data_IF_690202315848
#
_entry.id   IF_690202315848
#
_cell.length_a   1.000
_cell.length_b   1.000
_cell.length_c   1.000
_cell.angle_alpha   90.00
_cell.angle_beta   90.00
_cell.angle_gamma   90.00
#
_symmetry.space_group_name_H-M   'P 1'
#
loop_
_entity.id
_entity.type
_entity.pdbx_description
1 polymer ?
#
# COMPACT_ATOMS: atom_id res chain seq x y z
N UNK A 1 4.52 -23.68 -10.63
CA UNK A 1 6.24 -23.78 -10.13
C UNK A 1 6.58 -23.59 -8.70
N UNK A 2 6.05 -22.20 -8.30
CA UNK A 2 6.32 -21.34 -6.65
C UNK A 2 5.69 -21.95 -5.78
N UNK A 3 4.47 -22.23 -6.12
CA UNK A 3 3.61 -23.03 -4.41
C UNK A 3 4.44 -24.40 -3.91
N UNK A 4 4.72 -25.12 -4.97
CA UNK A 4 5.45 -26.62 -4.19
C UNK A 4 6.92 -26.27 -3.96
N UNK A 5 7.26 -25.27 -4.65
CA UNK A 5 8.86 -25.03 -4.10
C UNK A 5 8.65 -24.14 -2.98
N UNK A 6 7.98 -23.41 -2.60
CA UNK A 6 7.69 -22.93 -0.83
C UNK A 6 7.16 -23.67 0.19
N UNK A 7 6.37 -24.54 -0.55
CA UNK A 7 6.15 -25.84 0.94
C UNK A 7 7.28 -26.74 0.84
N UNK A 8 7.95 -27.01 -0.28
CA UNK A 8 9.20 -28.14 0.17
C UNK A 8 10.00 -27.39 1.37
N UNK A 9 9.93 -25.76 1.35
CA UNK A 9 10.78 -24.74 2.52
C UNK A 9 9.90 -25.42 4.04
N UNK A 10 8.82 -25.98 3.72
CA UNK A 10 8.38 -25.80 5.19
C UNK A 10 7.08 -24.07 5.61
N UNK A 11 7.03 -23.70 4.35
CA UNK A 11 6.20 -22.61 4.42
C UNK A 11 4.94 -22.56 3.70
N UNK A 12 3.84 -22.50 4.78
CA UNK A 12 2.42 -21.84 4.41
C UNK A 12 2.62 -21.38 3.54
N UNK A 13 1.57 -21.75 2.16
CA UNK A 13 1.59 -21.02 0.76
C UNK A 13 -0.11 -20.60 0.80
N UNK A 14 -0.39 -18.71 1.37
CA UNK A 14 -1.17 -18.39 1.70
C UNK A 14 -1.68 -17.80 -0.02
N UNK A 15 -2.86 -17.45 -0.77
CA UNK A 15 -3.27 -17.65 -1.89
C UNK A 15 -4.26 -16.55 -2.10
N UNK A 16 -4.32 -15.11 -1.36
CA UNK A 16 -5.43 -14.15 -1.87
C UNK A 16 -5.97 -14.15 -3.00
N UNK A 17 -7.51 -14.89 -3.39
CA UNK A 17 -7.74 -15.20 -4.66
C UNK A 17 -9.15 -14.76 -4.84
N UNK A 18 -9.45 -13.50 -4.27
CA UNK A 18 -11.15 -13.15 -3.88
C UNK A 18 -11.91 -13.38 -5.57
N UNK A 19 -11.38 -13.59 -6.25
CA UNK A 19 -12.01 -13.48 -7.93
C UNK A 19 -11.72 -15.04 -8.25
N UNK A 20 -11.02 -16.45 -7.68
CA UNK A 20 -11.12 -17.78 -8.11
C UNK A 20 -9.98 -17.64 -9.21
N UNK A 21 -9.41 -16.66 -9.81
CA UNK A 21 -9.22 -16.77 -11.44
C UNK A 21 -8.08 -18.11 -11.94
N UNK A 22 -7.44 -18.32 -10.79
CA UNK A 22 -6.15 -19.64 -11.02
C UNK A 22 -6.89 -20.67 -10.15
N UNK A 23 -7.35 -20.79 -9.34
CA UNK A 23 -7.97 -21.67 -7.98
C UNK A 23 -9.11 -21.46 -7.36
N UNK A 24 -10.52 -22.32 -7.19
CA UNK A 24 -11.29 -21.79 -6.31
C UNK A 24 -10.50 -21.03 -5.44
N UNK A 25 -11.36 -19.89 -4.88
CA UNK A 25 -11.13 -19.04 -3.81
C UNK A 25 -11.16 -19.90 -2.72
N UNK A 26 -9.48 -20.42 -1.34
CA UNK A 26 -9.97 -21.25 -0.32
C UNK A 26 -9.48 -19.66 0.83
N UNK A 27 -7.90 -19.42 0.62
CA UNK A 27 -7.85 -18.45 1.35
C UNK A 27 -8.57 -17.31 1.84
N UNK A 28 -8.90 -17.02 3.33
CA UNK A 28 -9.08 -15.67 3.12
C UNK A 28 -8.59 -15.05 4.29
N UNK A 29 -8.95 -13.45 4.04
CA UNK A 29 -8.10 -12.62 4.95
C UNK A 29 -9.22 -11.76 5.34
N UNK A 30 -9.30 -11.29 6.95
CA UNK A 30 -9.83 -10.08 7.62
C UNK A 30 -8.91 -9.45 8.06
N UNK A 31 -9.23 -7.92 7.83
CA UNK A 31 -8.20 -6.86 8.09
C UNK A 31 -8.22 -6.77 9.39
N UNK A 32 -9.25 -7.00 9.76
CA UNK A 32 -9.39 -6.46 11.56
C UNK A 32 -9.20 -7.52 12.63
N UNK A 33 -8.65 -8.78 11.68
CA UNK A 33 -7.53 -9.54 13.00
C UNK A 33 -6.11 -9.24 12.88
N UNK A 34 -5.75 -7.74 12.18
CA UNK A 34 -4.37 -7.06 13.26
C UNK A 34 -4.79 -6.21 14.42
N UNK A 35 -5.65 -5.77 14.30
CA UNK A 35 -5.87 -5.25 15.48
C UNK A 35 -6.22 -5.95 17.07
N UNK A 36 -5.21 -5.15 17.91
CA UNK A 36 -5.14 -5.82 19.36
C UNK A 36 -5.99 -4.57 20.12
N UNK A 37 -6.58 -5.33 21.03
CA UNK A 37 -7.62 -5.05 21.64
C UNK A 37 -6.38 -4.20 22.99
N UNK A 38 -5.54 -4.19 23.31
CA UNK A 38 -4.65 -3.33 24.04
C UNK A 38 -4.36 -1.97 23.21
N UNK A 39 -4.14 -2.36 21.80
CA UNK A 39 -3.65 -1.10 20.85
C UNK A 39 -4.58 -0.69 19.96
N UNK A 40 -6.03 -1.03 20.73
CA UNK A 40 -7.27 -0.47 19.67
C UNK A 40 -7.58 0.53 18.82
N UNK A 41 -7.40 1.60 19.21
CA UNK A 41 -7.29 3.08 18.65
C UNK A 41 -5.68 3.49 17.68
N UNK A 42 -4.84 2.81 17.97
CA UNK A 42 -3.66 3.21 17.29
C UNK A 42 -3.74 1.75 16.19
N UNK A 43 -4.15 0.24 16.00
CA UNK A 43 -4.15 -0.23 15.31
C UNK A 43 -5.32 -0.13 14.13
N UNK A 44 -6.41 0.54 14.79
CA UNK A 44 -7.80 0.57 14.07
C UNK A 44 -7.55 2.08 12.58
N UNK A 45 -6.48 2.82 13.11
CA UNK A 45 -5.91 4.18 12.64
C UNK A 45 -5.19 3.41 11.13
N UNK A 46 -4.42 2.14 10.92
CA UNK A 46 -3.64 1.53 10.15
C UNK A 46 -4.72 0.70 9.20
N UNK A 47 -6.10 0.08 9.14
CA UNK A 47 -7.02 -0.31 8.84
C UNK A 47 -7.51 0.82 7.90
N UNK A 48 -7.88 2.06 8.72
CA UNK A 48 -8.86 3.38 7.94
C UNK A 48 -8.12 4.16 7.15
N UNK A 49 -6.83 4.16 7.38
CA UNK A 49 -5.58 4.73 6.30
C UNK A 49 -5.71 3.92 5.10
N UNK A 50 -5.60 2.50 5.40
CA UNK A 50 -5.53 1.58 4.18
C UNK A 50 -6.62 1.97 3.06
N UNK A 51 -7.93 2.06 4.08
CA UNK A 51 -8.90 2.12 3.46
C UNK A 51 -9.46 3.50 2.46
N UNK A 52 -9.14 4.87 3.32
CA UNK A 52 -9.29 6.19 2.12
C UNK A 52 -8.04 6.43 2.29
N UNK A 53 -8.10 6.79 0.74
CA UNK A 53 -6.92 7.39 -0.11
C UNK A 53 -7.05 9.09 -0.05
N UNK A 54 -5.75 9.60 0.60
CA UNK A 54 -5.37 10.67 0.42
C UNK A 54 -6.04 11.54 -0.77
N UNK A 55 -7.02 12.78 -0.45
CA UNK A 55 -7.21 13.83 -1.70
C UNK A 55 -6.59 15.11 -0.89
N UNK A 56 -6.37 15.69 -2.28
CA UNK A 56 -5.58 16.78 -2.39
C UNK A 56 -7.53 18.30 -2.32
N UNK A 57 -6.44 19.40 -1.85
CA UNK A 57 -7.49 20.34 -1.63
C UNK A 57 -8.75 20.62 -0.76
N UNK A 58 -10.11 20.56 -0.96
CA UNK A 58 -11.56 20.62 -0.07
C UNK A 58 -11.65 18.74 0.14
N UNK A 59 -11.07 18.38 -0.89
CA UNK A 59 -11.06 16.75 -0.70
C UNK A 59 -10.65 15.91 0.92
N UNK A 60 -9.45 16.68 1.04
CA UNK A 60 -8.54 16.49 2.22
C UNK A 60 -9.43 16.84 3.30
N UNK A 61 -10.34 17.47 3.76
CA UNK A 61 -10.71 17.79 5.10
C UNK A 61 -11.99 16.23 5.01
N UNK A 62 -12.88 16.25 3.92
CA UNK A 62 -13.42 14.92 3.92
C UNK A 62 -12.97 13.65 3.92
N UNK A 63 -12.04 13.36 3.13
CA UNK A 63 -11.01 12.13 3.25
C UNK A 63 -10.85 11.69 4.95
N UNK A 64 -9.99 12.94 5.92
CA UNK A 64 -10.40 12.58 7.42
C UNK A 64 -11.19 12.35 8.34
N UNK A 65 -12.39 12.62 7.85
CA UNK A 65 -13.61 12.77 8.57
C UNK A 65 -14.15 11.50 8.22
N UNK A 66 -14.14 11.04 6.22
CA UNK A 66 -14.37 9.51 6.47
C UNK A 66 -13.68 8.55 7.38
N UNK A 67 -12.59 8.94 7.55
CA UNK A 67 -11.34 8.07 8.29
C UNK A 67 -11.79 8.48 9.46
N UNK A 68 -11.92 9.21 9.95
CA UNK A 68 -12.34 9.49 11.71
C UNK A 68 -13.91 8.22 12.02
N UNK A 69 -14.69 8.30 10.57
CA UNK A 69 -16.37 7.99 11.07
C UNK A 69 -16.14 6.11 10.95
N UNK A 70 -15.35 5.69 9.62
CA UNK A 70 -14.64 4.07 9.44
C UNK A 70 -14.09 3.73 10.72
N UNK A 71 -13.16 4.83 11.25
CA UNK A 71 -12.58 4.14 12.67
C UNK A 71 -13.42 4.14 13.40
N UNK A 72 -14.20 5.11 13.84
CA UNK A 72 -15.38 4.82 14.89
C UNK A 72 -16.05 3.93 15.05
N UNK A 73 -16.66 3.45 13.77
CA UNK A 73 -17.58 2.15 13.22
C UNK A 73 -16.69 0.51 13.56
N UNK A 74 -15.50 0.92 13.22
CA UNK A 74 -13.97 -0.65 13.59
C UNK A 74 -14.08 -0.48 15.05
N UNK A 75 -13.91 0.64 15.87
CA UNK A 75 -14.20 0.05 17.22
C UNK A 75 -15.49 -0.03 17.83
N UNK A 76 -16.69 0.09 17.08
CA UNK A 76 -17.83 -0.48 17.80
C UNK A 76 -17.99 -1.67 17.30
N UNK A 77 -17.57 -2.04 15.87
CA UNK A 77 -17.70 -3.66 15.71
C UNK A 77 -16.33 -4.34 16.92
N UNK A 78 -15.16 -3.83 16.80
CA UNK A 78 -14.11 -4.59 17.60
C UNK A 78 -14.07 -4.70 19.29
N UNK A 79 -15.51 -3.69 19.98
CA UNK A 79 -15.54 -3.62 21.20
C UNK A 79 -17.62 -4.02 21.64
N UNK A 80 -18.40 -4.03 20.38
CA UNK A 80 -19.36 -4.71 21.18
C UNK A 80 -19.95 -5.72 20.31
N UNK A 81 -19.42 -6.21 18.80
CA UNK A 81 -19.64 -7.48 18.56
C UNK A 81 -19.09 -8.52 18.96
N UNK A 82 -19.68 -9.75 19.11
CA UNK A 82 -19.10 -10.60 18.91
C UNK A 82 -18.11 -10.90 18.30
N UNK A 83 -16.45 -12.29 18.72
CA UNK A 83 -15.81 -12.16 17.56
C UNK A 83 -15.79 -12.83 16.29
N UNK A 84 -16.86 -13.57 15.95
CA UNK A 84 -17.41 -14.02 14.67
C UNK A 84 -17.88 -12.69 13.48
N UNK A 85 -18.17 -11.65 14.44
CA UNK A 85 -18.47 -10.79 13.59
C UNK A 85 -17.98 -9.53 13.49
N UNK A 86 -16.76 -9.78 13.82
CA UNK A 86 -15.95 -8.75 13.76
C UNK A 86 -14.41 -8.70 12.29
N UNK A 87 -15.38 -8.41 11.66
CA UNK A 87 -14.82 -8.16 10.11
C UNK A 87 -15.39 -7.13 9.51
N UNK A 88 -14.65 -6.83 8.23
CA UNK A 88 -15.10 -5.72 7.49
C UNK A 88 -16.76 -5.78 7.08
N UNK A 89 -17.19 -6.34 6.96
CA UNK A 89 -18.81 -7.08 6.48
C UNK A 89 -19.36 -6.36 7.15
N UNK A 90 -19.61 -6.39 8.30
CA UNK A 90 -20.05 -6.04 9.70
C UNK A 90 -20.06 -4.64 9.51
N UNK A 91 -18.85 -4.00 9.14
CA UNK A 91 -18.61 -2.37 9.26
C UNK A 91 -19.49 -1.91 8.21
N UNK A 92 -19.23 -2.85 6.76
CA UNK A 92 -20.33 -2.00 5.92
C UNK A 92 -21.16 -1.78 6.29
N UNK A 93 -21.85 -3.33 6.56
CA UNK A 93 -23.41 -3.29 7.22
C UNK A 93 -24.13 -2.24 7.78
N UNK A 94 -23.12 -1.93 9.06
CA UNK A 94 -23.27 -1.14 9.83
C UNK A 94 -23.69 0.77 8.86
N UNK A 95 -22.14 0.84 8.05
CA UNK A 95 -22.17 2.12 7.21
C UNK A 95 -23.42 2.30 6.73
N UNK A 96 -23.48 0.91 5.79
CA UNK A 96 -24.74 1.20 4.46
C UNK A 96 -25.93 0.81 5.61
N UNK A 97 -26.56 0.67 6.34
CA UNK A 97 -27.46 0.40 6.80
C UNK A 97 -28.65 1.70 6.94
N UNK A 98 -29.97 1.39 6.67
CA UNK A 98 -31.07 2.42 6.67
C UNK A 98 -31.19 2.81 7.98
N UNK A 99 -30.74 2.20 9.33
CA UNK A 99 -30.69 2.74 10.16
C UNK A 99 -29.91 3.78 10.74
N UNK A 100 -28.77 4.53 10.01
CA UNK A 100 -27.23 4.35 10.59
C UNK A 100 -27.14 6.06 11.17
N UNK A 101 -28.29 6.88 10.77
CA UNK A 101 -28.11 8.12 11.12
C UNK A 101 -29.17 7.44 12.96
N UNK A 102 -30.01 7.28 13.10
CA UNK A 102 -30.64 6.09 14.29
C UNK A 102 -29.28 6.26 15.04
N UNK A 103 -28.63 4.98 14.34
CA UNK A 103 -27.32 4.46 14.96
C UNK A 103 -26.55 5.70 15.35
N UNK A 104 -26.13 6.59 14.38
CA UNK A 104 -25.26 7.81 14.86
C UNK A 104 -26.27 8.88 16.30
N UNK A 105 -27.23 8.40 16.71
CA UNK A 105 -28.19 9.35 17.44
C UNK A 105 -27.43 8.91 18.51
N UNK A 106 -27.87 7.50 18.82
CA UNK A 106 -27.61 6.41 20.00
C UNK A 106 -26.10 6.82 20.47
N UNK A 107 -25.10 6.75 19.33
CA UNK A 107 -23.68 6.72 19.69
C UNK A 107 -23.51 7.84 20.86
N UNK A 108 -24.10 9.59 20.03
CA UNK A 108 -23.76 10.09 20.43
C UNK A 108 -24.12 10.75 21.61
N UNK A 109 -25.14 9.98 22.19
CA UNK A 109 -25.69 10.51 23.46
C UNK A 109 -25.09 9.14 24.71
N UNK A 110 -24.50 8.31 23.70
CA UNK A 110 -24.14 6.69 25.05
C UNK A 110 -22.81 6.77 24.98
N UNK A 111 -22.01 7.88 25.29
CA UNK A 111 -20.26 7.74 25.14
C UNK A 111 -19.47 6.57 26.47
N UNK A 112 -20.43 6.42 27.53
CA UNK A 112 -20.42 4.98 28.21
C UNK A 112 -20.49 3.79 27.44
N UNK A 113 -21.20 3.56 26.84
CA UNK A 113 -21.58 2.37 25.99
C UNK A 113 -21.26 1.91 24.44
N UNK A 114 -20.34 3.34 23.93
CA UNK A 114 -20.15 3.29 22.37
C UNK A 114 -18.58 3.50 22.64
N UNK A 115 -18.24 4.20 23.67
CA UNK A 115 -16.86 5.22 23.76
C UNK A 115 -17.64 6.37 23.17
N UNK A 116 -16.06 7.25 23.88
CA UNK A 116 -15.71 8.53 23.41
C UNK A 116 -15.57 9.13 22.00
N UNK A 117 -14.92 8.15 21.46
CA UNK A 117 -14.35 8.52 19.99
C UNK A 117 -15.78 8.27 19.12
N UNK A 118 -16.32 7.05 18.92
CA UNK A 118 -17.47 6.66 17.94
C UNK A 118 -18.58 7.67 18.44
N UNK A 119 -19.04 8.38 19.79
CA UNK A 119 -20.14 9.13 20.33
C UNK A 119 -19.11 10.57 19.23
N UNK A 120 -17.99 10.91 19.62
CA UNK A 120 -17.65 12.22 19.35
C UNK A 120 -17.50 12.25 17.41
N UNK A 121 -17.14 11.42 16.54
CA UNK A 121 -17.51 11.54 15.26
C UNK A 121 -18.74 11.08 14.84
N UNK A 122 -19.78 10.57 15.61
CA UNK A 122 -21.36 10.28 15.52
C UNK A 122 -21.87 12.17 15.78
N UNK A 123 -21.68 12.47 16.69
CA UNK A 123 -21.84 13.76 16.85
C UNK A 123 -21.48 14.93 15.90
N UNK A 124 -19.79 14.92 15.57
CA UNK A 124 -19.63 15.69 14.44
C UNK A 124 -19.93 15.22 12.88
N UNK A 125 -20.55 14.02 12.41
CA UNK A 125 -20.97 13.80 11.28
C UNK A 125 -22.62 14.50 11.55
N UNK A 126 -23.23 13.97 12.73
CA UNK A 126 -25.22 14.60 12.92
C UNK A 126 -24.80 16.49 12.95
N UNK A 127 -23.88 17.19 13.59
CA UNK A 127 -23.54 18.65 13.35
C UNK A 127 -23.45 19.14 11.90
N UNK A 128 -23.09 18.26 11.25
CA UNK A 128 -22.77 18.53 9.38
C UNK A 128 -23.85 18.91 8.84
N UNK A 129 -23.49 20.41 7.99
CA UNK A 129 -24.55 20.30 6.81
C UNK A 129 -24.87 19.20 6.24
N UNK A 130 -26.16 19.08 5.37
CA UNK A 130 -26.40 18.40 4.28
C UNK A 130 -25.32 17.53 3.50
N UNK A 131 -25.00 18.96 2.58
CA UNK A 131 -23.70 18.82 1.32
C UNK A 131 -22.26 18.30 2.14
N UNK A 132 -22.08 18.70 3.30
CA UNK A 132 -20.80 18.34 4.07
C UNK A 132 -20.62 16.62 4.12
N UNK A 133 -21.86 16.27 4.97
CA UNK A 133 -22.63 14.96 5.26
C UNK A 133 -22.68 13.92 3.74
N UNK A 134 -22.75 14.91 2.98
CA UNK A 134 -23.12 14.24 1.64
C UNK A 134 -21.88 14.07 1.03
N UNK A 135 -21.15 14.89 0.83
CA UNK A 135 -19.81 14.56 0.77
C UNK A 135 -18.82 13.43 1.49
N UNK A 136 -19.19 13.57 2.62
CA UNK A 136 -18.09 12.19 3.63
C UNK A 136 -18.75 10.94 2.87
N UNK A 137 -19.73 10.92 3.00
CA UNK A 137 -20.97 9.75 2.74
C UNK A 137 -20.15 9.16 1.20
N UNK A 138 -20.01 9.99 0.58
CA UNK A 138 -19.94 9.89 -0.74
C UNK A 138 -18.11 9.31 -0.85
N UNK A 139 -17.57 9.89 0.23
CA UNK A 139 -15.84 9.28 0.36
C UNK A 139 -15.65 8.10 1.09
N UNK A 140 -16.89 7.90 2.14
CA UNK A 140 -16.78 6.02 2.35
C UNK A 140 -17.17 5.35 1.77
N UNK A 141 -18.01 5.60 1.11
CA UNK A 141 -18.60 4.56 -0.20
C UNK A 141 -17.19 4.31 -1.22
N UNK A 142 -16.36 5.27 -1.72
CA UNK A 142 -15.63 5.13 -2.68
C UNK A 142 -14.48 4.51 -2.01
N UNK A 143 -14.62 3.98 -0.12
CA UNK A 143 -13.71 3.03 0.55
C UNK A 143 -14.02 1.82 0.70
N UNK A 144 -15.45 1.51 0.03
CA UNK A 144 -15.79 0.13 0.30
C UNK A 144 -16.34 -0.53 -1.05
N UNK A 145 -16.24 0.37 -2.13
CA UNK A 145 -16.58 0.22 -3.47
C UNK A 145 -16.13 -1.02 -4.02
N UNK A 146 -14.84 -1.54 -3.46
CA UNK A 146 -14.24 -2.66 -3.96
C UNK A 146 -14.81 -3.68 -3.26
N UNK A 147 -15.29 -4.07 -2.19
CA UNK A 147 -16.11 -4.80 -1.29
C UNK A 147 -17.13 -5.50 -1.70
N UNK A 148 -18.52 -4.92 -2.78
CA UNK A 148 -19.63 -5.72 -2.78
C UNK A 148 -19.73 -6.69 -3.56
N UNK A 149 -19.01 -7.60 -4.20
CA UNK A 149 -19.44 -9.14 -4.68
C UNK A 149 -19.77 -9.76 -3.06
N UNK A 150 -20.56 -10.96 -2.99
CA UNK A 150 -20.49 -11.98 -2.41
C UNK A 150 -19.40 -12.97 -2.22
N UNK A 151 -18.82 -13.30 -3.46
CA UNK A 151 -17.18 -13.68 -3.03
C UNK A 151 -16.10 -13.12 -2.39
N UNK A 152 -16.21 -11.81 -2.57
CA UNK A 152 -15.00 -10.94 -1.15
C UNK A 152 -15.95 -10.86 -0.02
N UNK A 153 -16.85 -10.76 0.02
CA UNK A 153 -17.55 -10.74 1.58
C UNK A 153 -17.51 -11.74 1.96
N UNK A 154 -17.47 -13.44 1.60
CA UNK A 154 -16.83 -14.63 2.17
C UNK A 154 -15.15 -14.22 2.51
N UNK A 155 -14.80 -13.94 1.33
CA UNK A 155 -13.14 -13.90 1.34
C UNK A 155 -12.58 -12.93 2.74
N UNK A 156 -13.49 -11.71 2.75
CA UNK A 156 -13.46 -11.12 3.98
C UNK A 156 -13.79 -11.66 5.60
N UNK A 157 -14.55 -13.30 5.75
CA UNK A 157 -14.78 -13.28 6.66
C UNK A 157 -14.14 -13.28 8.16
N UNK A 158 -12.85 -13.80 7.73
CA UNK A 158 -11.99 -14.54 8.62
C UNK A 158 -10.53 -14.54 8.00
N UNK A 159 -9.21 -14.67 8.67
CA UNK A 159 -7.96 -14.90 8.07
C UNK A 159 -7.51 -16.20 7.92
N UNK A 160 -7.21 -16.65 6.94
CA UNK A 160 -7.04 -18.16 7.05
C UNK A 160 -5.07 -18.60 7.47
N UNK A 161 -4.31 -16.87 7.30
CA UNK A 161 -2.87 -17.05 8.13
C UNK A 161 -2.67 -15.64 8.97
N UNK A 162 -2.23 -15.91 9.99
CA UNK A 162 -1.84 -14.50 10.85
C UNK A 162 -0.89 -13.79 9.57
N UNK A 163 -0.90 -12.59 10.04
CA UNK A 163 0.14 -11.76 9.04
C UNK A 163 1.44 -11.54 9.78
N UNK A 164 1.68 -12.03 11.17
CA UNK A 164 3.06 -12.50 11.62
C UNK A 164 4.02 -13.61 11.10
N UNK A 165 3.44 -14.57 10.67
CA UNK A 165 3.59 -15.36 9.76
C UNK A 165 5.17 -15.29 8.61
N UNK A 166 4.51 -14.57 8.70
CA UNK A 166 5.28 -13.57 6.98
C UNK A 166 6.63 -13.42 7.80
N UNK A 167 6.91 -12.63 9.04
CA UNK A 167 7.86 -12.20 9.41
C UNK A 167 8.53 -12.82 10.65
N UNK A 168 7.71 -14.50 10.45
CA UNK A 168 8.70 -15.51 11.73
C UNK A 168 8.90 -16.15 10.08
N UNK A 169 8.98 -15.82 9.19
CA UNK A 169 9.55 -17.13 7.74
C UNK A 169 8.39 -18.16 8.07
N UNK A 170 7.59 -18.22 8.19
CA UNK A 170 6.57 -19.62 8.18
C UNK A 170 5.62 -19.32 7.09
N UNK A 171 5.21 -18.40 6.55
CA UNK A 171 3.99 -18.18 5.35
C UNK A 171 4.72 -17.36 4.14
N UNK A 172 4.58 -17.84 3.04
CA UNK A 172 4.42 -16.59 1.88
C UNK A 172 2.96 -16.39 1.75
N UNK A 173 2.86 -14.75 1.27
CA UNK A 173 1.29 -14.51 0.62
C UNK A 173 1.61 -13.91 -0.71
N UNK A 174 0.19 -14.63 -1.69
CA UNK A 174 0.36 -14.18 -3.13
C UNK A 174 -0.69 -13.70 -2.91
N UNK A 175 -1.07 -12.43 -4.15
CA UNK A 175 -2.52 -11.45 -4.07
C UNK A 175 -2.69 -12.08 -5.42
N UNK A 176 -3.83 -12.41 -5.82
CA UNK A 176 -3.85 -12.65 -7.04
C UNK A 176 -5.31 -11.63 -7.60
N UNK A 177 -5.08 -10.83 -8.79
CA UNK A 177 -6.59 -9.62 -8.88
C UNK A 177 -6.34 -9.73 -10.59
N UNK A 178 -7.41 -10.22 -10.81
CA UNK A 178 -7.77 -10.36 -12.79
C UNK A 178 -7.22 -8.32 -13.22
N UNK A 179 -6.99 -9.13 -14.38
CA UNK A 179 -5.84 -7.48 -15.09
C UNK A 179 -7.08 -6.49 -15.03
N UNK A 180 -8.47 -6.76 -15.50
CA UNK A 180 -9.66 -6.09 -15.59
C UNK A 180 -10.16 -5.71 -14.17
N UNK A 181 -9.82 -5.84 -13.08
CA UNK A 181 -10.29 -5.45 -11.70
C UNK A 181 -8.92 -4.88 -11.15
N UNK A 182 -7.88 -4.75 -11.33
CA UNK A 182 -6.52 -3.91 -10.70
C UNK A 182 -6.98 -2.71 -10.36
N UNK A 183 -7.53 -1.57 -10.96
CA UNK A 183 -7.89 -0.04 -10.30
C UNK A 183 -9.02 -0.34 -9.73
N UNK A 184 -10.30 -1.46 -10.04
CA UNK A 184 -11.33 -1.49 -9.19
C UNK A 184 -10.69 -2.30 -7.81
N UNK A 185 -9.66 -2.75 -7.66
CA UNK A 185 -9.15 -3.36 -6.02
C UNK A 185 -8.26 -3.08 -5.78
N UNK A 186 -7.84 -1.50 -6.14
CA UNK A 186 -6.43 -0.52 -5.64
C UNK A 186 -6.53 0.02 -4.20
N UNK A 187 -7.49 -0.05 -3.68
CA UNK A 187 -8.40 0.55 -2.24
C UNK A 187 -7.58 -1.28 -1.59
N UNK A 188 -8.35 -2.37 -1.74
CA UNK A 188 -8.08 -3.43 -1.10
C UNK A 188 -6.31 -3.56 -1.03
N UNK A 189 -5.99 -3.49 -2.40
CA UNK A 189 -4.34 -3.68 -2.52
C UNK A 189 -3.74 -2.89 -1.02
N UNK A 190 -4.05 -1.34 -1.46
CA UNK A 190 -3.67 -0.35 -0.62
C UNK A 190 -3.69 -0.73 0.93
N UNK A 191 -5.05 -1.40 1.22
CA UNK A 191 -5.52 -1.91 2.71
C UNK A 191 -4.18 -2.57 3.16
N UNK A 192 -4.11 -4.24 2.14
CA UNK A 192 -3.18 -5.15 2.50
C UNK A 192 -1.90 -4.86 2.93
N UNK A 193 -1.43 -3.38 1.81
CA UNK A 193 -0.14 -3.06 1.78
C UNK A 193 -0.03 -2.36 3.35
N UNK A 194 -0.96 -1.87 3.34
CA UNK A 194 -0.84 -0.56 4.81
C UNK A 194 -1.04 -1.44 6.09
N UNK A 195 -1.65 -2.53 6.17
CA UNK A 195 -1.70 -3.77 7.27
C UNK A 195 -0.19 -4.60 7.47
N UNK A 196 0.74 -4.47 6.47
CA UNK A 196 1.46 -5.68 6.23
C UNK A 196 2.88 -4.19 7.00
N UNK A 197 3.13 -2.78 6.31
CA UNK A 197 3.49 -2.28 6.95
C UNK A 197 3.39 -1.90 8.03
N UNK A 198 2.37 -1.80 8.63
CA UNK A 198 1.78 -1.73 9.69
C UNK A 198 2.42 -2.76 10.76
N UNK A 199 2.54 -4.04 10.10
CA UNK A 199 3.09 -4.78 10.68
C UNK A 199 4.33 -4.81 11.03
N UNK A 200 5.14 -4.60 10.42
CA UNK A 200 6.72 -4.74 9.77
C UNK A 200 6.81 -3.55 11.34
N UNK A 201 6.62 -2.45 11.29
CA UNK A 201 6.39 -1.46 12.01
C UNK A 201 6.49 -1.25 13.29
N UNK A 202 4.80 -2.39 14.19
CA UNK A 202 5.06 -2.88 15.29
C UNK A 202 5.73 -3.99 15.48
N UNK A 203 5.95 -4.82 15.06
CA UNK A 203 7.78 -5.87 15.22
C UNK A 203 8.56 -5.36 15.47
N UNK A 204 9.10 -4.13 14.70
CA UNK A 204 10.57 -3.45 15.03
C UNK A 204 10.75 -3.34 16.71
N UNK A 205 9.66 -2.33 17.01
CA UNK A 205 9.57 -1.63 18.14
C UNK A 205 9.32 -3.09 19.69
N UNK A 206 9.15 -4.36 19.46
CA UNK A 206 8.82 -5.32 20.18
C UNK A 206 9.94 -6.36 20.18
N UNK A 207 10.57 -6.76 19.00
CA UNK A 207 11.00 -8.15 18.61
C UNK A 207 11.38 -7.92 17.11
N UNK A 208 13.22 -8.31 16.80
CA UNK A 208 13.62 -8.48 15.49
C UNK A 208 13.09 -9.17 14.46
N UNK A 209 12.27 -9.48 13.87
CA UNK A 209 11.81 -10.34 12.84
C UNK A 209 12.76 -11.54 12.39
N UNK A 210 12.17 -12.73 12.54
CA UNK A 210 13.18 -13.93 12.46
C UNK A 210 13.67 -14.03 10.91
N UNK A 211 13.24 -13.37 9.85
CA UNK A 211 13.41 -13.37 8.50
C UNK A 211 12.75 -11.60 7.81
N UNK A 212 13.77 -11.65 6.71
CA UNK A 212 13.16 -10.11 6.12
C UNK A 212 11.95 -10.88 5.35
N UNK A 213 10.69 -9.89 5.16
CA UNK A 213 9.67 -9.92 3.84
C UNK A 213 10.10 -9.07 2.71
N UNK A 214 10.42 -10.14 1.84
CA UNK A 214 10.24 -9.66 0.43
C UNK A 214 9.09 -9.02 0.16
N UNK A 215 8.84 -7.64 0.15
CA UNK A 215 6.91 -7.02 -0.49
C UNK A 215 7.33 -6.65 -1.79
N UNK A 216 6.71 -7.73 -2.96
CA UNK A 216 6.95 -7.02 -4.16
C UNK A 216 5.52 -6.62 -4.64
N UNK A 217 6.02 -5.01 -4.59
CA UNK A 217 4.52 -3.76 -5.25
C UNK A 217 4.88 -3.49 -7.06
N UNK A 218 3.97 -4.53 -7.72
CA UNK A 218 3.59 -4.25 -9.00
C UNK A 218 3.10 -3.29 -9.12
N UNK A 219 3.24 -2.20 -10.08
CA UNK A 219 2.72 -1.04 -9.81
C UNK A 219 2.14 -0.25 -8.88
N UNK A 220 2.96 -0.14 -8.00
CA UNK A 220 2.83 0.56 -6.95
C UNK A 220 2.37 1.63 -6.72
N UNK A 221 2.13 2.73 -7.83
CA UNK A 221 1.79 4.08 -8.00
C UNK A 221 0.51 4.28 -8.25
N UNK A 222 -0.70 2.87 -7.97
CA UNK A 222 -2.13 2.52 -8.27
C UNK A 222 -2.28 2.42 -6.89
N UNK A 223 -1.52 2.08 -6.09
CA UNK A 223 -2.29 2.65 -4.55
C UNK A 223 -2.48 3.59 -4.24
N UNK A 224 -2.10 4.80 -4.86
CA UNK A 224 -2.23 6.10 -4.58
C UNK A 224 -0.65 6.42 -3.69
N UNK A 225 -1.22 8.05 -2.88
CA UNK A 225 0.44 8.30 -2.10
C UNK A 225 -0.33 7.19 -0.79
N UNK A 226 1.23 6.47 -0.35
CA UNK A 226 1.21 6.14 0.82
C UNK A 226 2.53 6.60 1.94
N UNK A 227 2.02 7.46 2.84
CA UNK A 227 3.16 7.91 3.91
C UNK A 227 4.24 6.97 4.52
N UNK A 228 3.55 5.28 4.31
CA UNK A 228 4.01 4.57 4.93
C UNK A 228 5.05 4.03 3.91
N UNK A 229 5.10 3.63 2.88
CA UNK A 229 5.73 3.47 1.96
C UNK A 229 6.95 4.62 1.83
N UNK A 230 6.81 6.07 1.70
CA UNK A 230 8.03 6.82 2.02
C UNK A 230 8.63 6.53 3.28
N UNK A 231 8.44 6.38 4.35
CA UNK A 231 8.95 5.93 5.65
C UNK A 231 9.75 4.97 5.88
N UNK A 232 8.77 3.80 5.08
CA UNK A 232 9.60 2.41 4.93
C UNK A 232 10.73 2.81 4.00
N UNK A 233 10.61 2.96 2.88
CA UNK A 233 11.82 3.82 2.04
C UNK A 233 12.95 4.59 3.06
N UNK A 234 12.78 5.20 3.92
CA UNK A 234 13.60 6.06 4.94
C UNK A 234 13.63 5.34 5.73
N UNK A 235 13.07 4.52 6.47
CA UNK A 235 13.37 3.63 8.05
C UNK A 235 13.73 2.42 7.52
N UNK A 236 13.74 1.69 6.61
CA UNK A 236 13.75 0.32 6.27
C UNK A 236 15.27 -0.31 6.91
N UNK A 237 16.29 0.09 7.69
CA UNK A 237 17.17 -0.32 7.67
C UNK A 237 16.91 -0.86 9.18
N UNK A 238 15.88 -1.89 9.56
CA UNK A 238 15.40 -2.47 10.85
C UNK A 238 14.15 -3.20 10.99
N UNK A 239 12.66 -2.51 9.93
CA UNK A 239 11.41 -2.99 10.13
C UNK A 239 11.36 -4.60 9.47
N UNK A 240 12.73 -4.85 9.22
CA UNK A 240 12.26 -6.67 8.47
C UNK A 240 11.83 -6.72 7.16
N UNK A 241 11.69 -5.32 6.28
CA UNK A 241 10.88 -5.25 4.96
C UNK A 241 11.88 -5.37 3.73
N UNK A 242 12.05 -5.67 2.92
CA UNK A 242 12.61 -5.22 1.61
C UNK A 242 11.56 -5.16 0.58
N UNK A 243 11.55 -3.85 0.18
CA UNK A 243 10.45 -3.58 -0.75
C UNK A 243 10.67 -3.86 -2.04
N UNK A 244 10.76 -4.18 -3.10
CA UNK A 244 10.77 -4.23 -4.83
C UNK A 244 9.90 -3.32 -5.37
N UNK A 245 9.98 -2.25 -5.64
CA UNK A 245 8.85 -1.32 -6.42
C UNK A 245 9.18 -1.32 -8.06
N UNK A 246 8.09 -1.75 -8.65
CA UNK A 246 7.65 -1.71 -10.09
C UNK A 246 7.17 -0.87 -10.06
N UNK A 247 7.40 0.22 -11.50
CA UNK A 247 6.49 0.99 -12.17
C UNK A 247 6.76 1.02 -13.70
N UNK A 248 5.67 1.47 -14.57
CA UNK A 248 6.32 1.67 -15.83
C UNK A 248 7.39 3.23 -15.67
N UNK A 249 7.38 4.37 -15.76
CA UNK A 249 8.30 4.97 -15.85
C UNK A 249 8.39 6.08 -14.40
N UNK A 250 9.46 6.80 -14.31
CA UNK A 250 9.72 7.96 -13.28
C UNK A 250 8.18 8.80 -13.16
N UNK A 251 8.17 9.53 -13.85
CA UNK A 251 6.51 9.94 -14.36
C UNK A 251 6.11 9.88 -13.48
N UNK A 252 5.43 8.62 -13.55
CA UNK A 252 4.18 7.98 -12.78
C UNK A 252 4.12 8.32 -11.61
N UNK A 253 5.58 7.92 -10.86
CA UNK A 253 6.14 8.00 -9.44
C UNK A 253 5.73 9.83 -8.93
N UNK A 254 6.60 10.37 -9.74
CA UNK A 254 6.43 12.22 -9.15
C UNK A 254 4.94 12.30 -9.85
N UNK A 255 3.94 11.62 -10.52
CA UNK A 255 2.90 12.13 -10.59
C UNK A 255 2.14 11.88 -9.10
N UNK A 256 2.36 11.09 -8.57
CA UNK A 256 1.29 10.55 -7.40
C UNK A 256 1.92 10.80 -6.36
N UNK A 257 3.48 10.90 -5.95
CA UNK A 257 4.10 11.37 -4.92
C UNK A 257 4.60 12.67 -4.83
N UNK A 258 4.70 13.44 -5.73
CA UNK A 258 5.36 14.86 -5.99
C UNK A 258 7.17 14.06 -6.34
N UNK A 259 7.41 15.32 -6.70
CA UNK A 259 9.25 15.40 -7.23
C UNK A 259 10.36 14.93 -6.38
N UNK A 260 9.83 15.81 -4.86
CA UNK A 260 10.57 15.56 -4.29
C UNK A 260 10.66 14.00 -3.35
N UNK A 261 9.44 13.43 -3.28
CA UNK A 261 9.06 12.28 -2.17
C UNK A 261 9.65 10.73 -3.42
N UNK A 262 9.37 11.55 -4.76
CA UNK A 262 10.04 10.36 -5.46
C UNK A 262 11.35 10.25 -5.52
N UNK A 263 11.80 11.24 -5.48
CA UNK A 263 13.31 11.51 -5.25
C UNK A 263 14.20 10.62 -4.41
N UNK A 264 13.03 10.92 -2.90
CA UNK A 264 13.55 10.26 -1.80
C UNK A 264 13.44 8.60 -1.97
N UNK A 265 12.46 8.08 -2.60
CA UNK A 265 11.86 7.11 -2.59
C UNK A 265 13.08 6.12 -3.28
N UNK A 266 12.93 6.60 -4.68
CA UNK A 266 14.62 6.41 -5.94
C UNK A 266 15.37 6.08 -4.84
N UNK A 267 16.11 7.29 -4.74
CA UNK A 267 17.56 7.33 -3.88
C UNK A 267 17.58 6.49 -2.46
N UNK A 268 16.16 5.90 -1.67
CA UNK A 268 16.61 4.64 -1.07
C UNK A 268 16.48 3.59 -1.21
N UNK A 269 16.40 3.23 -2.75
CA UNK A 269 16.39 2.42 -3.84
C UNK A 269 17.95 2.10 -4.03
N UNK A 270 18.49 0.65 -2.95
CA UNK A 270 19.77 0.40 -3.13
C UNK A 270 20.16 -0.47 -4.54
N UNK A 271 18.90 -0.68 -5.14
CA UNK A 271 19.35 -1.62 -6.56
C UNK A 271 18.06 -0.72 -7.19
N UNK A 272 18.57 0.08 -8.59
CA UNK A 272 17.46 0.00 -9.55
C UNK A 272 17.78 -0.89 -10.71
N UNK A 273 16.74 -1.42 -11.22
CA UNK A 273 17.14 -1.85 -12.94
C UNK A 273 15.76 -1.38 -13.88
N UNK A 274 16.55 -0.69 -15.41
CA UNK A 274 15.46 -0.55 -15.72
C UNK A 274 15.93 -0.96 -17.18
N UNK A 275 14.19 -1.48 -17.87
CA UNK A 275 14.14 -2.66 -18.59
C UNK A 275 13.18 -1.51 -19.79
N UNK A 276 14.00 -1.88 -20.88
CA UNK A 276 13.17 -1.25 -22.51
C UNK A 276 12.73 0.24 -22.25
N UNK A 277 13.80 0.96 -22.03
CA UNK A 277 13.92 2.36 -22.72
C UNK A 277 13.47 2.59 -23.47
N UNK A 278 12.16 3.52 -24.03
CA UNK A 278 11.37 4.04 -25.12
C UNK A 278 12.18 4.98 -25.41
N UNK A 279 11.80 5.17 -26.77
CA UNK A 279 13.03 6.56 -27.70
C UNK A 279 11.62 7.80 -27.17
N UNK A 280 10.38 7.77 -26.45
CA UNK A 280 10.02 8.81 -25.84
C UNK A 280 10.47 9.22 -24.47
N UNK A 281 11.03 8.11 -23.66
CA UNK A 281 11.04 8.28 -22.15
C UNK A 281 11.79 9.15 -22.16
N UNK A 282 12.34 10.21 -22.59
CA UNK A 282 13.90 11.30 -22.50
C UNK A 282 14.18 11.73 -20.83
N UNK A 283 13.27 11.81 -20.10
CA UNK A 283 13.30 11.83 -18.84
C UNK A 283 13.92 11.05 -17.96
N UNK A 284 13.02 9.57 -17.71
CA UNK A 284 13.46 8.27 -16.99
C UNK A 284 15.37 8.30 -18.03
N UNK A 285 15.25 8.06 -19.15
CA UNK A 285 16.27 7.74 -20.00
C UNK A 285 17.56 9.12 -18.94
N UNK A 286 17.58 10.27 -18.95
CA UNK A 286 18.55 11.39 -18.75
C UNK A 286 18.63 11.01 -17.13
N UNK A 287 17.61 10.82 -16.49
CA UNK A 287 17.62 10.35 -15.11
C UNK A 287 18.71 9.35 -14.89
N UNK A 288 18.52 8.28 -15.58
CA UNK A 288 19.14 6.91 -15.53
C UNK A 288 20.81 7.16 -15.84
N UNK A 289 20.87 7.96 -17.08
CA UNK A 289 22.28 8.16 -17.42
C UNK A 289 23.30 9.32 -16.39
N UNK A 290 22.28 9.88 -15.64
CA UNK A 290 23.19 11.00 -14.80
C UNK A 290 23.33 9.87 -13.54
N UNK A 291 22.49 9.16 -13.35
CA UNK A 291 22.86 7.76 -12.15
C UNK A 291 23.47 6.67 -12.28
N UNK A 292 23.96 6.56 -13.52
CA UNK A 292 24.83 5.55 -13.85
C UNK A 292 26.40 6.18 -13.30
N UNK A 293 26.59 7.58 -13.92
CA UNK A 293 27.47 8.48 -14.07
C UNK A 293 28.54 7.66 -15.18
N UNK A 294 29.41 8.81 -15.07
CA UNK A 294 30.10 9.07 -16.51
C UNK A 294 31.46 7.93 -16.50
N UNK A 295 31.97 7.24 -17.00
CA UNK A 295 33.39 6.85 -17.31
C UNK A 295 34.29 7.26 -18.45
N UNK A 296 35.35 7.73 -17.13
CA UNK A 296 36.99 8.26 -17.92
C UNK A 296 37.05 7.18 -19.30
N UNK A 297 37.01 7.30 -20.50
CA UNK A 297 38.23 6.51 -21.50
C UNK A 297 38.93 7.47 -21.95
N UNK A 298 39.89 6.65 -22.60
CA UNK A 298 40.83 6.83 -23.29
C UNK A 298 40.82 7.36 -24.15
N UNK A 299 40.74 8.54 -25.16
CA UNK A 299 40.71 8.13 -26.80
C UNK A 299 41.94 8.00 -27.48
N UNK A 300 42.08 7.38 -28.70
CA UNK A 300 43.36 7.44 -29.04
C UNK A 300 42.77 7.74 -30.47
N UNK A 301 43.54 9.02 -30.88
CA UNK A 301 43.19 10.03 -32.19
C UNK A 301 44.28 9.58 -32.90
N UNK A 302 44.01 8.49 -34.05
CA UNK A 302 45.02 8.37 -35.42
C UNK A 302 44.70 9.69 -36.23
N UNK A 303 45.87 10.54 -36.65
CA UNK A 303 45.85 11.50 -38.10
C UNK A 303 46.42 10.88 -39.09
N UNK A 304 45.92 10.61 -40.06
CA UNK A 304 46.52 10.59 -41.03
C UNK A 304 47.18 10.87 -41.75
N UNK A 305 48.52 10.95 -42.52
CA UNK A 305 48.84 11.80 -43.23
C UNK A 305 48.46 12.36 -44.71
N UNK A 306 48.31 13.66 -44.80
CA UNK A 306 47.52 14.36 -45.87
C UNK A 306 48.54 14.13 -47.35
N UNK A 307 50.03 13.78 -46.91
CA UNK A 307 51.23 13.90 -48.15
C UNK A 307 51.85 12.69 -47.93
N UNK A 308 52.54 12.59 -48.72
CA UNK A 308 53.60 11.15 -48.86
C UNK A 308 54.57 11.24 -48.44
N UNK A 309 55.21 10.80 -47.54
CA UNK A 309 56.00 11.69 -46.62
C UNK A 309 56.29 11.95 -45.38
N UNK A 310 54.90 12.13 -44.77
CA UNK A 310 54.84 12.77 -43.42
C UNK A 310 54.49 11.14 -42.22
N UNK A 311 54.54 11.10 -41.50
CA UNK A 311 54.74 10.10 -40.11
C UNK A 311 53.39 10.65 -39.49
N UNK A 312 52.73 9.66 -39.18
CA UNK A 312 51.00 9.22 -38.53
C UNK A 312 51.64 10.02 -37.23
N UNK A 313 51.01 10.59 -36.76
CA UNK A 313 50.43 11.47 -35.56
C UNK A 313 49.37 10.31 -34.79
N UNK A 314 49.91 10.07 -33.78
CA UNK A 314 49.37 9.76 -32.67
C UNK A 314 48.92 10.58 -31.08
N UNK A 315 47.61 10.87 -30.95
CA UNK A 315 47.50 11.46 -29.85
C UNK A 315 46.60 10.80 -28.86
N UNK A 316 47.03 10.52 -27.31
CA UNK A 316 45.96 9.58 -26.40
C UNK A 316 45.50 10.93 -25.45
N UNK A 317 44.25 11.10 -25.58
CA UNK A 317 43.61 12.05 -24.36
C UNK A 317 42.51 11.12 -23.52
N UNK A 318 42.31 12.15 -22.41
CA UNK A 318 41.66 11.37 -21.53
C UNK A 318 40.20 11.90 -21.64
N UNK A 319 38.97 11.71 -21.78
CA UNK A 319 37.85 12.07 -22.22
C UNK A 319 37.13 11.23 -21.38
N UNK A 320 36.08 12.42 -20.94
CA UNK A 320 34.82 12.30 -19.66
C UNK A 320 33.81 11.73 -20.60
#
# INVERSE_FOLDING_TARGET
MTRRYRQSLGRQVVVLNPFGVIEPSKDRFNPLDYIRQAHLVRDIEVIAEGLVRPEGGNGAHFAEMAKSMIAAVIEVVMTRRVESDRNLITVMDLLFSASFEKTLTEWATSPETFGTRPAAAAATLLAAGENKRGAIETTIKKAFDWARSDELRSFLSASTCSLENLFEGRADLFMVVPLDQVDAQAVFLRLLTNTILGMAVRLEGARKPKRNVLLVLDEFVRLGRMEKLINIANVAAGCGIEALFITHDKGQIESVYGKGDAASILGSCVTTRIFGLGRAEFETANWAANALGDQTVLTRTKQSAAKFGESRKTSTAEQR
#
